data_IF_961887680544
#
_entry.id   IF_961887680544
#
_cell.length_a   1.000
_cell.length_b   1.000
_cell.length_c   1.000
_cell.angle_alpha   90.00
_cell.angle_beta   90.00
_cell.angle_gamma   90.00
#
_symmetry.space_group_name_H-M   'P 1'
#
loop_
_entity.id
_entity.type
_entity.pdbx_description
1 polymer ?
#
# COMPACT_ATOMS: atom_id res chain seq x y z
N UNK A 1 -12.62 -11.35 -7.68
CA UNK A 1 -13.22 -9.94 -7.18
C UNK A 1 -14.37 -9.19 -7.39
N UNK A 2 -14.66 -9.05 -6.57
CA UNK A 2 -16.21 -8.71 -5.85
C UNK A 2 -16.27 -7.33 -6.68
N UNK A 3 -17.79 -6.75 -7.03
CA UNK A 3 -17.77 -5.44 -7.82
C UNK A 3 -17.06 -4.18 -7.30
N UNK A 4 -17.51 -4.22 -5.71
CA UNK A 4 -16.57 -3.39 -4.29
C UNK A 4 -15.45 -3.19 -4.40
N UNK A 5 -14.49 -4.09 -5.02
CA UNK A 5 -13.04 -4.11 -4.66
C UNK A 5 -12.52 -3.12 -6.20
N UNK A 6 -13.01 -3.95 -7.43
CA UNK A 6 -13.27 -2.76 -8.60
C UNK A 6 -13.14 -1.65 -7.98
N UNK A 7 -14.01 -1.25 -8.24
CA UNK A 7 -14.76 0.21 -8.21
C UNK A 7 -13.33 1.16 -7.17
N UNK A 8 -13.34 0.21 -5.49
CA UNK A 8 -12.10 0.20 -4.89
C UNK A 8 -10.88 1.17 -5.56
N UNK A 9 -10.49 -0.26 -6.09
CA UNK A 9 -9.26 -0.21 -6.87
C UNK A 9 -9.31 1.11 -8.27
N UNK A 10 -10.53 1.28 -8.85
CA UNK A 10 -10.60 2.05 -10.01
C UNK A 10 -10.36 3.81 -9.46
N UNK A 11 -11.03 3.81 -7.80
CA UNK A 11 -10.26 4.98 -7.67
C UNK A 11 -9.64 5.14 -7.07
N UNK A 12 -8.87 4.47 -6.21
CA UNK A 12 -7.44 3.96 -4.71
C UNK A 12 -6.20 4.13 -5.97
N UNK A 13 -6.31 3.67 -6.84
CA UNK A 13 -5.28 3.93 -7.96
C UNK A 13 -4.51 5.20 -8.60
N UNK A 14 -5.82 5.38 -9.60
CA UNK A 14 -5.73 6.50 -9.79
C UNK A 14 -5.52 7.89 -8.73
N UNK A 15 -6.31 7.96 -7.74
CA UNK A 15 -6.36 9.32 -6.94
C UNK A 15 -5.04 9.78 -6.68
N UNK A 16 -3.98 8.88 -6.39
CA UNK A 16 -2.47 9.35 -5.74
C UNK A 16 -2.07 9.94 -6.55
N UNK A 17 -2.36 9.40 -7.95
CA UNK A 17 -1.21 9.83 -9.07
C UNK A 17 -2.07 11.54 -9.24
N UNK A 18 -3.34 11.10 -9.10
CA UNK A 18 -3.97 12.74 -9.39
C UNK A 18 -3.51 13.88 -8.27
N UNK A 19 -3.40 13.58 -7.07
CA UNK A 19 -2.75 13.77 -5.98
C UNK A 19 -1.38 14.68 -6.30
N UNK A 20 -0.47 14.00 -6.91
CA UNK A 20 0.73 14.01 -7.55
C UNK A 20 1.09 15.48 -8.76
N UNK A 21 -0.20 14.76 -9.86
CA UNK A 21 -0.10 15.73 -10.68
C UNK A 21 -0.66 17.70 -9.93
N UNK A 22 -1.94 17.70 -8.93
CA UNK A 22 -2.23 18.34 -8.67
C UNK A 22 -0.58 19.22 -7.46
N UNK A 23 -0.16 18.00 -6.99
CA UNK A 23 1.03 19.06 -6.17
C UNK A 23 2.08 19.58 -6.99
N UNK A 24 2.61 18.95 -8.58
CA UNK A 24 3.47 19.57 -9.17
C UNK A 24 3.06 20.53 -10.01
N UNK A 25 1.26 20.77 -10.39
CA UNK A 25 1.03 22.22 -10.95
C UNK A 25 0.96 23.23 -10.16
N UNK A 26 0.06 22.66 -9.01
CA UNK A 26 -0.35 24.08 -7.89
C UNK A 26 0.67 24.67 -7.09
N UNK A 27 1.89 23.39 -6.67
CA UNK A 27 2.48 23.75 -5.80
C UNK A 27 3.87 23.71 -6.03
N UNK A 28 4.16 24.02 -7.09
CA UNK A 28 6.21 23.66 -7.56
C UNK A 28 6.62 24.80 -6.95
N UNK A 29 6.33 26.35 -6.37
CA UNK A 29 7.20 26.97 -6.01
C UNK A 29 6.60 27.64 -4.67
N UNK A 30 5.76 26.89 -4.20
CA UNK A 30 5.04 27.51 -2.85
C UNK A 30 4.48 26.82 -1.64
N UNK A 31 4.24 25.07 -1.95
CA UNK A 31 3.82 24.86 -1.21
C UNK A 31 5.04 22.87 -0.32
N UNK A 32 5.80 23.38 -0.67
CA UNK A 32 6.73 22.34 0.26
C UNK A 32 7.95 22.83 1.19
N UNK A 33 7.75 23.12 2.45
CA UNK A 33 8.12 23.41 3.19
C UNK A 33 8.34 21.80 4.13
N UNK A 34 9.57 22.73 5.16
CA UNK A 34 9.98 21.43 6.14
C UNK A 34 9.41 20.57 7.08
N UNK A 35 7.91 21.24 7.10
CA UNK A 35 6.90 20.20 7.67
C UNK A 35 6.38 18.97 6.74
N UNK A 36 6.08 19.53 5.29
CA UNK A 36 5.61 18.80 4.33
C UNK A 36 6.66 17.63 3.91
N UNK A 37 7.44 17.85 3.65
CA UNK A 37 8.95 16.88 3.80
C UNK A 37 8.82 16.24 4.60
N UNK A 38 9.14 16.70 6.17
CA UNK A 38 9.24 16.01 7.26
C UNK A 38 8.51 14.65 7.06
N UNK A 39 6.73 15.27 7.19
CA UNK A 39 5.81 14.17 6.95
C UNK A 39 5.96 12.94 5.85
N UNK A 40 6.37 13.47 4.45
CA UNK A 40 6.22 12.79 3.50
C UNK A 40 7.15 11.55 3.87
N UNK A 41 8.45 12.21 4.03
CA UNK A 41 9.84 10.92 4.25
C UNK A 41 9.45 10.44 5.85
N UNK A 42 9.28 10.77 7.07
CA UNK A 42 8.49 10.43 8.72
C UNK A 42 7.63 8.88 7.71
N UNK A 43 6.75 9.50 7.05
CA UNK A 43 5.66 8.64 6.91
C UNK A 43 5.78 7.43 6.04
N UNK A 44 6.52 7.79 4.87
CA UNK A 44 7.18 7.08 3.87
C UNK A 44 7.73 6.00 4.70
N UNK A 45 8.87 6.43 5.34
CA UNK A 45 9.81 5.39 6.17
C UNK A 45 9.16 4.97 6.89
N UNK A 46 7.98 5.03 7.79
CA UNK A 46 7.08 3.98 8.72
C UNK A 46 6.31 2.99 8.00
N UNK A 47 5.78 3.54 6.67
CA UNK A 47 4.68 2.80 5.44
C UNK A 47 6.08 2.14 4.88
N UNK A 48 6.48 2.19 4.54
CA UNK A 48 7.76 1.46 3.71
C UNK A 48 7.99 0.00 4.78
N UNK A 49 8.52 0.63 6.14
CA UNK A 49 8.89 -0.67 7.14
C UNK A 49 7.81 -1.88 7.30
N UNK A 50 6.79 -0.64 7.44
CA UNK A 50 5.41 -1.86 7.32
C UNK A 50 5.07 -2.95 6.26
N UNK A 51 5.00 -2.48 5.18
CA UNK A 51 5.27 -3.31 4.21
C UNK A 51 6.25 -4.46 4.10
N UNK A 52 7.34 -3.84 4.14
CA UNK A 52 8.88 -4.31 3.53
C UNK A 52 9.46 -5.58 4.84
N UNK A 53 9.31 -4.73 6.18
CA UNK A 53 9.35 -5.42 7.14
C UNK A 53 8.25 -6.46 7.89
N UNK A 54 7.63 -5.77 7.80
CA UNK A 54 6.30 -6.41 8.31
C UNK A 54 5.39 -7.40 7.81
N UNK A 55 5.03 -6.76 6.55
CA UNK A 55 4.10 -7.87 5.95
C UNK A 55 4.94 -8.66 4.99
N UNK A 56 5.85 -8.46 4.35
CA UNK A 56 7.06 -9.00 3.83
C UNK A 56 8.06 -9.86 4.10
N UNK A 57 8.44 -9.63 5.28
CA UNK A 57 9.69 -10.48 5.68
C UNK A 57 9.30 -10.99 6.96
N UNK A 58 8.51 -10.31 8.14
CA UNK A 58 7.75 -10.77 9.27
C UNK A 58 6.63 -11.99 9.09
N UNK A 59 5.74 -11.47 8.15
CA UNK A 59 4.31 -12.31 7.56
C UNK A 59 4.73 -13.27 7.01
N UNK A 60 4.87 -12.70 5.62
CA UNK A 60 4.41 -13.84 4.69
C UNK A 60 6.20 -14.47 4.91
N UNK A 61 7.64 -14.24 5.06
CA UNK A 61 8.47 -15.28 5.20
C UNK A 61 9.03 -15.79 6.40
N UNK A 62 8.27 -15.50 7.62
CA UNK A 62 8.65 -15.46 9.03
C UNK A 62 9.86 -15.72 9.33
N UNK A 63 10.91 -14.87 8.69
CA UNK A 63 12.37 -14.47 9.02
C UNK A 63 12.33 -13.48 10.47
N UNK A 64 11.47 -13.03 11.28
CA UNK A 64 11.36 -12.11 12.26
C UNK A 64 10.61 -12.58 13.17
N UNK A 65 11.12 -12.88 14.49
CA UNK A 65 10.19 -13.50 15.38
C UNK A 65 10.38 -11.71 16.47
N UNK A 66 9.37 -11.49 16.81
CA UNK A 66 9.19 -10.27 17.49
C UNK A 66 8.00 -10.38 18.50
N UNK A 67 7.72 -9.42 19.44
CA UNK A 67 6.67 -9.38 20.54
C UNK A 67 5.36 -9.16 19.75
N UNK A 68 4.50 -9.66 20.30
CA UNK A 68 2.90 -8.86 19.89
C UNK A 68 2.08 -7.60 19.67
N UNK A 69 3.02 -6.83 20.50
CA UNK A 69 3.17 -5.32 20.17
C UNK A 69 3.49 -4.76 18.95
N UNK A 70 5.10 -5.00 19.00
CA UNK A 70 5.50 -4.89 17.68
C UNK A 70 4.83 -5.40 16.53
N UNK A 71 4.24 -6.80 16.66
CA UNK A 71 3.66 -7.61 15.26
C UNK A 71 2.90 -6.61 14.69
N UNK A 72 2.09 -5.90 15.60
CA UNK A 72 0.38 -4.70 15.68
C UNK A 72 0.81 -3.93 15.13
N UNK A 73 2.25 -3.21 15.72
CA UNK A 73 2.36 -1.43 15.18
C UNK A 73 2.64 -1.39 13.69
N UNK A 74 3.99 -2.89 13.66
CA UNK A 74 4.15 -2.96 11.90
C UNK A 74 2.97 -3.52 11.39
N UNK A 75 2.09 -4.17 11.60
CA UNK A 75 0.89 -4.63 10.90
C UNK A 75 0.04 -3.33 10.67
N UNK A 76 0.01 -2.21 11.59
CA UNK A 76 -0.99 -1.17 11.39
C UNK A 76 -0.14 -0.40 10.45
N UNK A 77 0.98 -0.14 10.47
CA UNK A 77 1.99 1.07 9.62
C UNK A 77 1.63 0.20 8.43
N UNK A 78 1.72 -1.05 7.68
CA UNK A 78 1.69 -1.77 6.03
C UNK A 78 0.24 -1.45 6.08
N UNK A 79 -0.65 -1.54 6.78
CA UNK A 79 -2.07 -0.96 6.46
C UNK A 79 -1.88 0.35 6.26
N UNK A 80 -1.85 1.52 6.94
CA UNK A 80 -1.51 2.69 6.37
C UNK A 80 -0.85 2.78 4.78
N UNK A 81 -0.01 2.18 4.44
CA UNK A 81 0.61 2.02 3.26
C UNK A 81 -0.65 1.84 1.90
N UNK A 82 -1.89 1.79 2.14
CA UNK A 82 -2.53 1.45 1.28
C UNK A 82 -2.51 0.49 0.06
N UNK A 83 -1.88 -0.46 0.48
CA UNK A 83 -1.27 -1.83 -0.32
C UNK A 83 -2.44 -3.20 -0.25
N UNK A 84 -3.45 -3.12 0.34
CA UNK A 84 -4.14 -3.75 0.96
C UNK A 84 -4.30 -4.71 2.26
N UNK A 85 -5.52 -4.86 2.96
CA UNK A 85 -5.21 -5.11 4.29
C UNK A 85 -4.16 -6.61 4.78
N UNK A 86 -3.53 -6.55 5.95
CA UNK A 86 -2.37 -7.82 5.76
C UNK A 86 -2.89 -8.63 5.73
N UNK A 87 -3.81 -9.66 5.84
CA UNK A 87 -4.56 -11.21 5.64
C UNK A 87 -4.28 -11.08 4.35
N UNK A 88 -5.36 -10.39 3.35
CA UNK A 88 -5.05 -10.29 1.84
C UNK A 88 -3.76 -10.09 1.27
N UNK A 89 -3.03 -9.23 1.45
CA UNK A 89 -1.31 -8.68 1.29
C UNK A 89 -0.81 -10.51 1.17
N UNK A 90 -0.58 -11.11 2.30
CA UNK A 90 0.01 -11.89 2.61
C UNK A 90 -0.55 -13.26 2.06
N UNK A 91 -1.46 -13.45 1.73
CA UNK A 91 -2.13 -14.31 1.00
C UNK A 91 -1.78 -14.17 -0.62
N UNK A 92 -1.89 -13.40 -1.03
CA UNK A 92 -1.89 -13.28 -2.75
C UNK A 92 0.19 -13.29 -2.61
N UNK A 93 1.10 -12.70 -1.46
CA UNK A 93 2.34 -12.60 -1.60
C UNK A 93 3.12 -14.45 -1.45
N UNK A 94 2.41 -15.01 -0.88
CA UNK A 94 2.44 -16.37 -0.54
C UNK A 94 1.69 -17.26 -1.98
N UNK A 95 1.02 -16.32 -2.23
CA UNK A 95 0.42 -17.31 -3.69
C UNK A 95 1.11 -16.91 -5.07
N UNK A 96 1.51 -15.40 -5.02
CA UNK A 96 2.93 -15.80 -5.63
C UNK A 96 4.39 -16.36 -5.27
N UNK A 97 4.72 -16.23 -4.16
CA UNK A 97 5.89 -17.35 -4.07
C UNK A 97 5.62 -18.80 -4.34
N UNK A 98 4.50 -19.50 -4.83
CA UNK A 98 4.18 -20.56 -4.96
C UNK A 98 4.25 -21.20 -5.82
N UNK A 99 3.82 -20.16 -6.35
CA UNK A 99 3.81 -19.87 -8.71
C UNK A 99 4.67 -19.12 -9.23
N UNK A 100 5.55 -18.70 -8.27
CA UNK A 100 6.83 -17.97 -9.66
C UNK A 100 6.86 -17.94 -10.49
N UNK A 101 6.33 -16.82 -11.62
CA UNK A 101 6.47 -17.03 -13.34
C UNK A 101 5.56 -17.92 -13.74
N UNK A 102 4.64 -18.55 -13.31
CA UNK A 102 4.01 -20.28 -14.09
C UNK A 102 2.29 -19.40 -13.50
N UNK A 103 1.40 -20.26 -14.49
CA UNK A 103 -0.04 -20.27 -14.41
C UNK A 103 -0.47 -20.11 -13.03
N UNK A 104 -1.24 -19.37 -12.98
CA UNK A 104 -1.81 -18.84 -11.22
C UNK A 104 -0.81 -17.98 -10.21
N UNK A 105 0.10 -17.50 -10.75
CA UNK A 105 1.14 -15.76 -10.12
C UNK A 105 -0.05 -14.84 -10.48
N UNK A 106 -0.70 -14.12 -9.44
CA UNK A 106 -1.09 -13.15 -9.53
C UNK A 106 -0.46 -11.87 -10.43
N UNK A 107 0.55 -12.03 -10.71
CA UNK A 107 0.84 -10.65 -10.72
C UNK A 107 2.45 -10.83 -11.78
N UNK A 108 2.49 -12.00 -12.35
CA UNK A 108 4.15 -12.13 -13.30
C UNK A 108 3.84 -11.61 -14.42
N UNK A 109 4.92 -10.40 -15.10
CA UNK A 109 5.14 -10.03 -16.17
C UNK A 109 5.40 -10.96 -17.34
N UNK A 110 5.73 -12.20 -17.01
CA UNK A 110 6.25 -13.24 -18.02
C UNK A 110 5.12 -13.94 -18.54
N UNK A 111 3.94 -13.90 -18.11
CA UNK A 111 2.63 -14.56 -18.54
C UNK A 111 1.56 -13.85 -19.76
N UNK A 112 2.65 -12.79 -20.43
CA UNK A 112 2.09 -12.10 -21.80
C UNK A 112 2.04 -12.27 -22.70
N UNK A 113 2.47 -13.56 -23.10
CA UNK A 113 3.76 -13.73 -24.62
C UNK A 113 4.59 -13.61 -24.77
N UNK A 114 5.44 -14.06 -25.89
CA UNK A 114 6.51 -13.67 -26.35
C UNK A 114 7.15 -12.44 -27.15
N UNK A 115 8.23 -11.79 -27.41
CA UNK A 115 8.85 -10.37 -28.06
C UNK A 115 8.03 -8.98 -26.96
N UNK A 116 8.62 -8.26 -27.95
CA UNK A 116 8.35 -6.66 -27.52
C UNK A 116 7.21 -6.26 -26.86
N UNK A 117 6.20 -6.64 -27.34
CA UNK A 117 4.60 -6.55 -26.89
C UNK A 117 4.76 -7.43 -26.03
N UNK A 118 4.41 -8.66 -25.55
CA UNK A 118 4.07 -9.43 -24.51
C UNK A 118 4.86 -8.82 -23.02
N UNK A 119 6.41 -8.44 -23.58
CA UNK A 119 6.81 -8.02 -22.96
C UNK A 119 6.32 -6.73 -21.66
N UNK A 120 5.73 -5.82 -22.51
CA UNK A 120 5.13 -4.30 -22.49
C UNK A 120 3.83 -4.61 -21.55
N UNK A 121 3.13 -5.75 -22.43
CA UNK A 121 1.97 -6.47 -21.62
C UNK A 121 2.31 -6.51 -20.18
N UNK A 122 2.99 -7.44 -20.14
CA UNK A 122 3.35 -8.12 -18.90
C UNK A 122 3.67 -7.30 -17.87
N UNK A 123 4.28 -6.28 -17.94
CA UNK A 123 5.16 -5.17 -17.02
C UNK A 123 4.17 -4.46 -16.64
N UNK A 124 3.08 -3.91 -17.36
CA UNK A 124 1.56 -3.31 -17.13
C UNK A 124 0.75 -4.47 -16.18
N UNK A 125 0.80 -5.80 -17.12
CA UNK A 125 -0.20 -6.48 -15.69
C UNK A 125 0.66 -6.60 -14.39
N UNK A 126 2.14 -6.80 -14.37
CA UNK A 126 2.68 -7.19 -13.37
C UNK A 126 2.50 -5.77 -12.19
N UNK A 127 2.80 -4.79 -13.04
CA UNK A 127 3.10 -2.97 -11.96
C UNK A 127 1.30 -2.69 -11.42
N UNK A 128 0.53 -2.84 -12.71
CA UNK A 128 -0.33 -2.37 -12.29
C UNK A 128 -2.09 -2.60 -12.39
N UNK A 129 -1.75 -3.91 -13.89
CA UNK A 129 -3.26 -4.58 -14.23
C UNK A 129 -3.77 -5.43 -13.27
N UNK A 130 -2.74 -6.18 -12.51
CA UNK A 130 -3.07 -7.47 -11.75
C UNK A 130 -4.16 -6.92 -10.18
N UNK A 131 -4.08 -5.21 -9.95
CA UNK A 131 -4.70 -5.08 -8.81
C UNK A 131 -6.26 -4.63 -9.32
N UNK A 132 -6.70 -4.30 -11.15
CA UNK A 132 -7.75 -5.05 -11.28
C UNK A 132 -8.12 -6.26 -11.44
N UNK A 133 -7.85 -7.21 -11.22
CA UNK A 133 -7.87 -8.59 -12.02
C UNK A 133 -7.93 -9.50 -10.96
N UNK A 134 -6.79 -9.47 -10.18
CA UNK A 134 -6.45 -10.87 -9.34
C UNK A 134 -5.97 -10.46 -8.03
N UNK A 135 -5.84 -8.78 -7.48
CA UNK A 135 -5.32 -8.75 -6.06
C UNK A 135 -6.85 -8.89 -5.33
N UNK A 136 -6.28 -9.96 -3.84
CA UNK A 136 -7.18 -10.35 -3.10
C UNK A 136 -8.00 -11.61 -3.21
N UNK A 137 -7.76 -12.15 -4.68
CA UNK A 137 -8.22 -13.86 -4.73
C UNK A 137 -7.32 -14.91 -4.34
N UNK A 138 -6.65 -14.61 -3.54
CA UNK A 138 -6.16 -15.77 -2.94
C UNK A 138 -6.79 -16.22 -1.84
N UNK A 139 -6.87 -17.70 -1.84
CA UNK A 139 -7.29 -18.26 -0.92
C UNK A 139 -6.72 -18.38 0.94
N UNK A 140 -7.48 -16.76 1.45
CA UNK A 140 -6.61 -16.92 2.77
C UNK A 140 -6.63 -17.61 3.96
N UNK A 141 -7.57 -19.06 3.59
CA UNK A 141 -7.66 -20.29 4.48
C UNK A 141 -6.15 -20.78 4.64
N UNK A 142 -5.97 -21.13 2.72
CA UNK A 142 -4.48 -21.87 2.11
C UNK A 142 -3.21 -21.38 2.37
N UNK A 143 -2.77 -19.90 2.24
CA UNK A 143 -2.34 -19.24 1.95
C UNK A 143 -1.90 -18.60 3.19
N UNK A 144 -2.74 -18.18 3.96
CA UNK A 144 -2.51 -17.16 5.49
C UNK A 144 -3.25 -17.67 6.86
N UNK A 145 -3.51 -18.87 6.98
CA UNK A 145 -4.41 -19.89 8.21
C UNK A 145 -3.90 -19.53 9.32
N UNK A 146 -2.34 -18.77 9.29
CA UNK A 146 -1.68 -18.60 10.98
C UNK A 146 -2.17 -17.53 10.75
N UNK A 147 -2.25 -16.69 9.84
CA UNK A 147 -2.82 -14.36 10.34
C UNK A 147 -4.33 -14.85 10.45
N UNK A 148 -5.19 -15.78 9.92
CA UNK A 148 -6.56 -15.83 9.83
C UNK A 148 -6.63 -16.23 11.47
N UNK A 149 -5.90 -17.31 12.35
CA UNK A 149 -5.98 -17.97 13.39
C UNK A 149 -5.63 -16.78 14.59
N UNK A 150 -4.63 -15.76 14.23
CA UNK A 150 -3.69 -14.65 14.71
C UNK A 150 -4.97 -13.83 15.06
N UNK A 151 -5.76 -13.67 16.65
CA UNK A 151 -6.84 -12.53 16.62
C UNK A 151 -6.43 -11.16 16.75
N UNK A 152 -4.98 -10.63 16.87
CA UNK A 152 -4.76 -9.83 16.99
C UNK A 152 -4.61 -8.94 15.30
N UNK A 153 -3.91 -9.57 14.45
CA UNK A 153 -3.80 -9.44 13.22
C UNK A 153 -5.05 -9.85 12.32
N UNK A 154 -6.17 -10.25 12.50
CA UNK A 154 -7.49 -10.31 12.16
C UNK A 154 -8.26 -8.95 12.18
N UNK A 155 -8.30 -8.73 13.90
CA UNK A 155 -8.45 -6.87 14.28
C UNK A 155 -8.02 -5.86 13.55
N UNK A 156 -6.87 -6.04 13.42
CA UNK A 156 -5.93 -4.90 12.05
C UNK A 156 -6.65 -5.20 10.67
N UNK A 157 -6.66 -6.40 10.42
CA UNK A 157 -7.39 -6.49 9.22
C UNK A 157 -8.66 -5.98 8.99
N UNK A 158 -9.14 -6.20 9.93
CA UNK A 158 -11.09 -5.99 9.68
C UNK A 158 -10.88 -4.20 9.69
N UNK A 159 -10.08 -3.70 10.48
CA UNK A 159 -9.89 -2.53 10.40
C UNK A 159 -9.04 -1.40 9.38
N UNK A 160 -9.19 -1.94 8.44
CA UNK A 160 -8.43 -1.54 7.76
C UNK A 160 -8.32 -0.60 7.00
N UNK A 161 -9.86 -0.11 6.34
CA UNK A 161 -10.75 1.21 6.23
C UNK A 161 -10.02 2.49 7.19
N UNK A 162 -9.73 1.66 8.46
CA UNK A 162 -9.57 2.99 9.95
C UNK A 162 -8.02 3.35 9.51
N UNK A 163 -7.17 2.45 9.49
CA UNK A 163 -5.71 2.43 9.18
C UNK A 163 -5.89 3.21 8.17
N UNK A 164 -6.13 3.20 6.59
CA UNK A 164 -6.11 4.12 5.61
C UNK A 164 -6.50 5.46 5.85
N UNK A 165 -7.68 5.40 6.24
CA UNK A 165 -7.94 7.18 7.27
C UNK A 165 -6.68 7.47 7.98
N UNK A 166 -6.66 6.92 8.95
CA UNK A 166 -5.77 7.32 9.64
C UNK A 166 -4.27 7.76 9.02
N UNK A 167 -3.59 7.06 7.40
CA UNK A 167 -2.82 7.30 7.20
C UNK A 167 -2.65 8.80 5.99
N UNK A 168 -3.95 9.25 6.40
CA UNK A 168 -4.82 10.55 4.94
C UNK A 168 -4.67 11.40 6.29
N UNK A 169 -5.89 11.20 7.25
CA UNK A 169 -6.31 12.04 8.02
C UNK A 169 -5.18 12.85 9.22
N UNK A 170 -4.24 11.79 9.44
CA UNK A 170 -3.19 12.07 10.20
C UNK A 170 -2.08 13.25 9.81
N UNK A 171 -1.39 13.11 8.11
CA UNK A 171 -1.10 14.21 7.98
C UNK A 171 -1.61 15.53 8.13
N UNK A 172 -2.99 15.13 7.82
CA UNK A 172 -4.13 16.16 8.03
C UNK A 172 -3.81 17.44 9.13
N UNK A 173 -4.15 16.63 10.17
CA UNK A 173 -4.05 17.34 11.32
C UNK A 173 -3.00 17.77 12.08
N UNK A 174 -1.96 16.94 11.81
CA UNK A 174 -0.51 17.72 11.71
C UNK A 174 0.04 18.55 11.87
N UNK A 175 -0.81 19.21 9.89
CA UNK A 175 -0.38 19.97 9.16
C UNK A 175 -1.56 21.48 9.82
N UNK A 176 -2.81 20.81 10.31
CA UNK A 176 -3.52 22.19 10.46
C UNK A 176 -3.13 22.62 12.27
N UNK A 177 -2.15 21.51 12.49
CA UNK A 177 -1.85 22.26 14.32
C UNK A 177 -0.49 22.84 14.00
N UNK A 178 0.51 22.30 13.14
CA UNK A 178 1.74 22.62 13.10
C UNK A 178 1.73 23.63 12.45
N UNK A 179 1.16 23.73 10.88
CA UNK A 179 1.28 24.73 10.33
C UNK A 179 0.36 25.91 10.38
N UNK A 180 -0.69 25.80 11.06
CA UNK A 180 -1.31 26.73 11.47
C UNK A 180 -2.71 27.35 10.60
N UNK A 181 -3.16 26.39 10.15
CA UNK A 181 -4.52 26.71 9.14
C UNK A 181 -4.60 25.45 8.36
N UNK A 182 -5.75 25.30 7.56
CA UNK A 182 -6.64 24.64 6.45
C UNK A 182 -5.48 24.54 5.12
N UNK A 183 -4.51 25.85 5.12
CA UNK A 183 -3.90 25.69 3.66
C UNK A 183 -2.70 24.20 4.23
N UNK A 184 -1.91 24.77 5.34
CA UNK A 184 -1.05 24.16 5.71
C UNK A 184 -1.37 22.21 6.16
N UNK A 185 -2.91 22.11 6.28
CA UNK A 185 -3.18 20.88 6.44
C UNK A 185 -3.55 20.09 5.16
N UNK A 186 -4.06 21.15 4.19
CA UNK A 186 -4.04 20.70 2.46
C UNK A 186 -2.72 20.24 2.11
N UNK A 187 -1.69 21.46 2.41
CA UNK A 187 -0.42 20.98 1.36
C UNK A 187 0.01 19.70 2.46
N UNK A 188 0.09 19.51 3.85
CA UNK A 188 0.28 18.60 4.38
C UNK A 188 -0.24 16.95 4.28
N UNK A 189 -1.55 16.81 3.77
CA UNK A 189 -2.00 15.60 3.68
C UNK A 189 -2.07 15.53 2.16
N UNK A 190 -1.47 16.02 1.19
CA UNK A 190 -1.23 16.07 -0.47
C UNK A 190 -0.03 15.58 -0.13
N UNK A 191 1.19 15.88 0.94
CA UNK A 191 2.40 15.64 0.80
C UNK A 191 2.53 14.14 1.22
N UNK A 192 1.62 13.93 2.50
CA UNK A 192 2.30 13.06 3.53
C UNK A 192 1.06 11.72 3.28
N UNK A 193 0.07 12.50 2.69
CA UNK A 193 -1.17 11.79 2.13
C UNK A 193 -0.85 10.53 0.95
N UNK A 194 -0.90 11.63 -0.82
CA UNK A 194 -1.09 11.54 -1.97
C UNK A 194 -0.06 11.29 -2.34
N UNK A 195 1.11 11.93 -2.36
CA UNK A 195 2.76 11.79 -2.97
C UNK A 195 2.82 10.42 -2.47
N UNK A 196 3.47 10.33 -0.94
CA UNK A 196 3.52 9.74 -0.35
C UNK A 196 3.26 7.76 -0.65
N UNK A 197 1.84 7.91 -0.54
CA UNK A 197 1.10 6.82 -1.48
C UNK A 197 1.69 6.47 -2.41
N UNK A 198 1.41 7.30 -3.43
CA UNK A 198 1.91 7.00 -4.91
C UNK A 198 3.29 6.39 -5.14
N UNK A 199 4.77 7.49 -4.23
CA UNK A 199 5.87 6.83 -4.31
C UNK A 199 5.70 5.61 -3.95
N UNK A 200 5.39 5.77 -2.54
CA UNK A 200 5.81 4.17 -1.91
C UNK A 200 5.12 2.93 -3.12
N UNK A 201 4.35 3.24 -3.77
CA UNK A 201 3.30 2.08 -4.52
C UNK A 201 4.35 1.71 -6.07
N UNK A 202 5.09 3.08 -6.43
CA UNK A 202 5.89 2.89 -7.63
C UNK A 202 7.19 2.18 -7.17
N UNK A 203 7.47 2.66 -5.88
CA UNK A 203 8.79 1.53 -5.35
C UNK A 203 9.03 0.18 -5.15
N UNK A 204 7.33 -0.32 -4.28
CA UNK A 204 7.21 -1.47 -4.40
C UNK A 204 6.83 -2.43 -4.94
N UNK A 205 5.91 -1.92 -5.92
CA UNK A 205 5.62 -2.91 -7.15
C UNK A 205 6.55 -2.95 -8.41
#
# INVERSE_FOLDING_TARGET
MTRAHKIVNLVGVPLPLVGVIVAIVLLWNEAVGPLELGLLIGLYVITCLGVTLGYHRMFTHRALDSSRTFRAIIAVFGSMAVQGSVITWVADHRKHHTFTDQEGDPHSPHLSGPGFAGAVKGLWHAHVGWLFETVGTADKQRFAADLVKDRTIRVIDKLFGLWVALGFVGPFVLGWIIGGGIGAALTALLWGGFVRVFLLHHVTW
#
